data_IF_387634194446
#
_entry.id   IF_387634194446
#
_cell.length_a   1.000
_cell.length_b   1.000
_cell.length_c   1.000
_cell.angle_alpha   90.00
_cell.angle_beta   90.00
_cell.angle_gamma   90.00
#
_symmetry.space_group_name_H-M   'P 1'
#
loop_
_entity.id
_entity.type
_entity.pdbx_description
1 polymer ?
#
# COMPACT_ATOMS: atom_id res chain seq x y z
N UNK A 1 22.38 10.87 14.20
CA UNK A 1 20.98 10.81 14.14
C UNK A 1 20.02 10.03 12.99
N UNK A 2 19.68 8.74 13.13
CA UNK A 2 18.94 7.84 12.04
C UNK A 2 18.01 8.79 11.35
N UNK A 3 17.97 8.69 10.09
CA UNK A 3 17.18 9.82 9.03
C UNK A 3 16.11 8.60 9.40
N UNK A 4 14.64 9.62 9.20
CA UNK A 4 13.61 9.20 9.21
C UNK A 4 12.99 8.53 8.06
N UNK A 5 12.38 7.02 7.42
CA UNK A 5 12.30 6.44 6.81
C UNK A 5 10.72 7.14 6.53
N UNK A 6 10.13 7.66 5.80
CA UNK A 6 8.49 7.51 5.26
C UNK A 6 8.28 6.69 4.11
N UNK A 7 7.02 5.91 4.57
CA UNK A 7 6.26 5.26 3.49
C UNK A 7 5.65 5.42 2.86
N UNK A 8 5.50 6.10 1.27
CA UNK A 8 4.18 6.25 0.31
C UNK A 8 3.75 5.48 -0.05
N UNK A 9 2.33 4.72 0.38
CA UNK A 9 1.86 3.51 0.11
C UNK A 9 0.50 3.92 -0.24
N UNK A 10 0.31 2.93 -1.57
CA UNK A 10 -1.51 3.21 -2.05
C UNK A 10 -1.56 1.82 -1.92
N UNK A 11 -2.68 1.23 -1.13
CA UNK A 11 -3.66 0.28 -1.49
C UNK A 11 -3.87 0.32 -2.98
N UNK A 12 -3.89 -1.00 -4.08
CA UNK A 12 -4.44 -0.92 -5.53
C UNK A 12 -3.46 -0.87 -6.50
N UNK A 13 -1.66 -0.59 -5.91
CA UNK A 13 -0.72 -1.17 -6.25
C UNK A 13 -0.42 -2.82 -6.18
N UNK A 14 -0.11 -3.49 -7.33
CA UNK A 14 -0.10 -5.04 -6.98
C UNK A 14 1.63 -5.42 -6.59
N UNK A 15 2.21 -4.26 -6.62
CA UNK A 15 3.94 -4.71 -6.11
C UNK A 15 4.15 -4.17 -4.67
N UNK A 16 2.92 -3.60 -4.41
CA UNK A 16 2.64 -3.06 -2.87
C UNK A 16 2.36 -4.27 -2.03
N UNK A 17 2.08 -5.28 -2.61
CA UNK A 17 1.40 -7.02 -1.85
C UNK A 17 2.81 -7.38 -1.08
N UNK A 18 3.97 -6.98 -1.79
CA UNK A 18 5.58 -8.33 -1.18
C UNK A 18 5.56 -7.14 0.40
N UNK A 19 5.71 -5.49 -0.30
CA UNK A 19 5.72 -4.72 1.09
C UNK A 19 4.95 -5.03 1.94
N UNK A 20 3.73 -4.78 1.88
CA UNK A 20 2.78 -4.96 3.31
C UNK A 20 2.77 -6.34 3.30
N UNK A 21 3.11 -7.05 3.41
CA UNK A 21 2.99 -8.37 3.78
C UNK A 21 4.61 -8.66 5.01
N UNK A 22 5.53 -7.72 4.59
CA UNK A 22 6.75 -7.99 5.01
C UNK A 22 7.43 -6.93 6.05
N UNK A 23 6.69 -6.04 6.11
CA UNK A 23 7.31 -4.88 6.18
C UNK A 23 7.07 -4.82 7.97
N UNK A 24 6.36 -5.20 8.75
CA UNK A 24 6.49 -5.07 10.18
C UNK A 24 7.41 -6.18 10.98
N UNK A 25 7.77 -7.52 9.84
CA UNK A 25 8.41 -8.16 10.02
C UNK A 25 10.20 -7.64 10.48
N UNK A 26 10.53 -7.06 8.94
CA UNK A 26 11.43 -6.26 8.61
C UNK A 26 11.94 -5.24 9.31
N UNK A 27 10.41 -4.32 10.25
CA UNK A 27 10.94 -3.33 10.81
C UNK A 27 11.54 -4.08 12.50
N UNK A 28 10.11 -4.95 12.81
CA UNK A 28 11.19 -5.83 14.50
C UNK A 28 12.63 -6.38 14.14
N UNK A 29 12.98 -7.30 12.82
CA UNK A 29 14.30 -7.98 12.38
C UNK A 29 15.40 -6.60 12.40
N UNK A 30 15.08 -5.44 12.00
CA UNK A 30 16.14 -4.06 11.32
C UNK A 30 16.31 -3.76 12.40
N UNK A 31 15.45 -2.96 13.59
CA UNK A 31 15.50 -2.38 14.56
C UNK A 31 15.19 -0.93 13.51
N UNK A 32 14.51 -0.55 12.64
CA UNK A 32 13.76 1.11 11.94
C UNK A 32 12.45 1.03 12.32
N UNK A 33 12.38 2.39 12.32
CA UNK A 33 10.60 2.79 12.13
C UNK A 33 10.63 3.46 10.79
N UNK A 34 9.34 3.76 10.44
CA UNK A 34 8.91 4.08 9.45
C UNK A 34 7.43 4.84 9.88
N UNK A 35 7.28 6.05 9.08
CA UNK A 35 6.19 7.31 9.09
C UNK A 35 5.51 6.45 7.95
N UNK A 36 4.11 6.87 8.05
CA UNK A 36 3.46 6.02 6.92
C UNK A 36 2.66 7.06 6.44
N UNK A 37 2.38 7.35 5.07
CA UNK A 37 1.22 7.86 4.32
C UNK A 37 0.92 7.56 2.96
N UNK A 38 -0.48 7.01 3.46
CA UNK A 38 -1.71 6.63 2.80
C UNK A 38 -1.49 8.26 1.52
N UNK A 39 -1.42 7.12 0.37
CA UNK A 39 -1.20 8.38 -1.01
C UNK A 39 -2.80 8.03 -1.96
N UNK A 40 -2.90 8.88 -3.09
CA UNK A 40 -3.55 8.35 -4.02
C UNK A 40 -2.94 8.32 -5.38
N UNK A 41 -2.20 6.94 -5.31
CA UNK A 41 -1.36 6.87 -6.68
C UNK A 41 -2.10 6.94 -7.89
N UNK A 42 -3.37 7.10 -8.16
CA UNK A 42 -4.05 7.36 -9.08
C UNK A 42 -4.38 8.41 -9.70
N UNK A 43 -4.15 9.15 -8.60
CA UNK A 43 -3.93 11.11 -8.93
C UNK A 43 -2.83 11.40 -9.24
N UNK A 44 -1.81 10.82 -8.89
CA UNK A 44 -0.61 10.93 -9.45
C UNK A 44 0.03 10.53 -10.14
N UNK A 45 -0.93 8.65 -10.57
CA UNK A 45 -0.41 8.34 -11.92
C UNK A 45 -1.02 9.25 -13.45
N UNK A 46 -2.56 9.86 -12.85
CA UNK A 46 -3.09 10.48 -13.79
C UNK A 46 -2.32 11.68 -14.00
N UNK A 47 -1.63 12.37 -13.49
CA UNK A 47 -0.93 13.80 -13.68
C UNK A 47 -0.12 13.58 -14.61
N UNK A 48 0.57 12.14 -14.87
CA UNK A 48 1.75 11.77 -16.27
C UNK A 48 1.29 10.94 -17.15
N UNK A 49 -0.07 10.71 -17.24
CA UNK A 49 -1.09 10.42 -18.25
C UNK A 49 -0.37 8.59 -18.30
N UNK A 50 -0.47 7.87 -17.06
CA UNK A 50 0.23 6.94 -17.03
C UNK A 50 -0.92 5.45 -16.49
N UNK A 51 -0.95 4.73 -16.82
CA UNK A 51 -1.66 3.37 -16.89
C UNK A 51 -0.55 2.10 -16.65
N UNK A 52 -0.12 2.22 -15.22
CA UNK A 52 1.12 0.82 -15.29
C UNK A 52 0.62 -0.47 -15.82
N UNK A 53 0.02 -1.03 -15.57
CA UNK A 53 -0.10 -2.57 -16.22
C UNK A 53 -1.90 -2.46 -16.55
N UNK A 54 -2.20 -1.76 -17.76
CA UNK A 54 -3.24 -2.05 -18.63
C UNK A 54 -3.74 -3.18 -18.88
N UNK A 55 -5.12 -3.75 -18.41
CA UNK A 55 -5.38 -5.24 -19.14
C UNK A 55 -5.01 -6.12 -20.58
N UNK A 56 -5.33 -5.12 -21.74
CA UNK A 56 -4.98 -4.89 -22.84
C UNK A 56 -3.69 -5.28 -23.06
N UNK A 57 -2.67 -4.94 -22.28
CA UNK A 57 -1.22 -5.49 -22.62
C UNK A 57 -0.40 -6.89 -22.00
N UNK A 58 -1.45 -7.50 -22.27
CA UNK A 58 -1.31 -8.82 -21.67
C UNK A 58 0.14 -9.47 -20.87
N UNK A 59 1.36 -9.04 -21.80
CA UNK A 59 2.66 -9.48 -21.66
C UNK A 59 3.46 -8.91 -19.96
N UNK A 60 2.91 -7.48 -20.42
CA UNK A 60 3.13 -6.90 -19.14
C UNK A 60 2.15 -7.42 -17.98
N UNK A 61 1.03 -7.56 -17.80
CA UNK A 61 0.38 -8.02 -16.80
C UNK A 61 0.38 -9.64 -16.32
N UNK A 62 0.66 -10.35 -17.47
CA UNK A 62 1.50 -12.01 -17.10
C UNK A 62 2.91 -12.10 -16.29
N UNK A 63 3.68 -11.00 -16.91
CA UNK A 63 4.84 -10.65 -16.10
C UNK A 63 4.74 -10.19 -15.25
N UNK A 64 3.87 -9.48 -14.81
CA UNK A 64 3.68 -8.73 -13.18
C UNK A 64 3.35 -9.40 -12.26
N UNK A 65 2.10 -10.68 -12.91
CA UNK A 65 1.70 -11.20 -12.11
C UNK A 65 2.81 -12.76 -11.38
N UNK A 66 3.77 -13.07 -12.47
CA UNK A 66 4.80 -14.03 -12.44
C UNK A 66 5.46 -13.79 -11.57
N UNK A 67 6.46 -12.10 -11.47
CA UNK A 67 7.44 -11.68 -10.57
C UNK A 67 6.89 -11.72 -9.35
N UNK A 68 5.70 -11.08 -9.21
CA UNK A 68 4.97 -10.91 -7.65
C UNK A 68 5.14 -12.69 -6.98
N UNK A 69 4.93 -13.23 -7.59
CA UNK A 69 4.96 -15.13 -7.10
C UNK A 69 5.91 -15.38 -7.10
N UNK A 70 6.96 -14.99 -7.76
CA UNK A 70 8.68 -15.31 -7.30
C UNK A 70 9.24 -14.86 -6.50
N UNK A 71 8.58 -13.48 -6.62
CA UNK A 71 9.38 -12.65 -5.15
C UNK A 71 9.13 -13.27 -4.33
N UNK A 72 7.66 -13.27 -3.94
CA UNK A 72 6.87 -13.60 -2.53
C UNK A 72 7.23 -14.98 -2.13
N UNK A 73 7.72 -15.73 -2.87
CA UNK A 73 8.39 -17.19 -2.60
C UNK A 73 9.57 -16.98 -1.92
N UNK A 74 10.72 -16.22 -2.84
CA UNK A 74 11.82 -15.73 -2.00
C UNK A 74 11.82 -15.13 -0.79
N UNK A 75 10.55 -14.08 -0.60
CA UNK A 75 10.34 -14.06 0.43
C UNK A 75 10.07 -14.38 1.84
N UNK A 76 9.84 -15.54 1.63
CA UNK A 76 8.93 -16.64 2.37
C UNK A 76 7.68 -16.04 2.38
N UNK A 77 7.09 -15.66 1.94
CA UNK A 77 4.99 -15.08 1.78
C UNK A 77 4.35 -16.15 1.00
N UNK A 78 3.27 -16.27 1.69
CA UNK A 78 2.31 -16.40 0.92
C UNK A 78 2.42 -16.46 -0.34
N UNK A 79 2.33 -17.49 -1.04
CA UNK A 79 1.60 -17.68 -2.74
C UNK A 79 0.83 -16.75 -2.82
N UNK A 80 0.48 -16.19 -3.92
CA UNK A 80 -0.63 -15.18 -4.35
C UNK A 80 -1.07 -15.80 -5.29
N UNK A 81 -2.48 -16.01 -5.06
CA UNK A 81 -3.66 -16.48 -6.25
C UNK A 81 -3.96 -15.57 -7.24
N UNK A 82 -3.33 -15.73 -8.27
CA UNK A 82 -3.34 -14.77 -9.78
C UNK A 82 -3.62 -15.75 -10.58
N UNK A 83 -4.44 -14.60 -11.58
CA UNK A 83 -5.00 -13.40 -11.36
C UNK A 83 -5.86 -12.64 -10.43
N UNK A 84 -5.28 -12.05 -9.59
CA UNK A 84 -5.83 -11.19 -8.18
C UNK A 84 -6.94 -10.13 -9.38
N UNK A 85 -8.38 -9.62 -8.78
CA UNK A 85 -8.96 -8.43 -9.14
C UNK A 85 -8.25 -7.54 -9.25
N UNK A 86 -7.79 -6.99 -10.78
CA UNK A 86 -7.79 -5.68 -10.85
C UNK A 86 -7.45 -5.56 -12.49
N UNK A 87 -7.76 -4.49 -12.48
CA UNK A 87 -6.96 -2.99 -12.11
C UNK A 87 -8.41 -3.05 -10.55
N UNK A 88 -8.13 -2.28 -9.34
CA UNK A 88 -9.31 -2.37 -8.17
C UNK A 88 -10.01 -0.39 -8.81
N UNK A 89 -11.61 -0.92 -8.30
CA UNK A 89 -13.24 -0.16 -8.48
C UNK A 89 -12.74 0.61 -7.45
N UNK A 90 -12.53 0.47 -6.28
CA UNK A 90 -12.94 0.73 -4.77
C UNK A 90 -11.45 1.56 -4.39
N UNK A 91 -10.29 1.68 -4.74
CA UNK A 91 -9.12 1.85 -4.08
C UNK A 91 -9.04 3.08 -3.49
N UNK A 92 -9.78 4.32 -3.68
CA UNK A 92 -9.29 5.36 -2.97
C UNK A 92 -10.20 4.95 -1.59
N UNK A 93 -11.29 4.30 -1.76
CA UNK A 93 -12.13 3.84 -0.58
C UNK A 93 -10.90 2.90 0.93
N UNK A 94 -9.60 2.22 0.32
CA UNK A 94 -9.25 1.43 0.79
C UNK A 94 -7.97 2.37 1.05
N UNK A 95 -7.75 3.19 0.87
CA UNK A 95 -6.47 4.01 1.17
C UNK A 95 -7.26 5.32 2.07
N UNK A 96 -8.10 5.33 1.88
CA UNK A 96 -9.40 6.45 3.03
C UNK A 96 -9.62 5.39 4.31
N UNK A 97 -10.11 4.43 4.55
CA UNK A 97 -9.56 3.38 5.73
C UNK A 97 -8.47 3.18 6.43
N UNK A 98 -7.32 3.19 5.09
CA UNK A 98 -5.87 3.16 5.66
C UNK A 98 -5.71 4.59 6.39
N UNK A 99 -5.71 6.00 6.26
CA UNK A 99 -5.96 7.03 6.99
C UNK A 99 -6.46 7.11 8.30
N UNK A 100 -7.93 6.48 8.36
CA UNK A 100 -8.13 6.03 9.71
C UNK A 100 -7.54 5.43 10.61
N UNK A 101 -7.34 4.09 10.25
CA UNK A 101 -6.73 3.39 10.94
C UNK A 101 -5.07 3.40 11.26
N UNK A 102 -4.14 4.28 10.11
CA UNK A 102 -3.08 5.32 10.93
C UNK A 102 -3.07 6.15 11.47
N UNK A 103 -4.11 6.50 11.81
CA UNK A 103 -4.46 7.58 13.23
C UNK A 103 -5.02 6.58 14.78
N UNK A 104 -5.09 5.66 14.29
CA UNK A 104 -5.79 4.25 15.47
C UNK A 104 -4.17 3.81 15.81
N UNK A 105 -2.80 3.81 14.82
CA UNK A 105 -1.49 2.92 15.02
C UNK A 105 -2.19 2.15 14.20
N UNK A 106 -3.45 1.53 13.67
CA UNK A 106 -3.10 -0.01 13.14
C UNK A 106 -3.51 0.26 11.73
N UNK A 107 -2.33 1.03 11.10
CA UNK A 107 -1.92 1.17 9.38
C UNK A 107 -1.34 -0.27 9.00
N UNK A 108 -0.60 -0.69 10.00
CA UNK A 108 0.35 -1.80 9.11
C UNK A 108 -0.77 -3.46 9.29
N UNK A 109 -1.19 -3.46 10.53
CA UNK A 109 -2.10 -4.80 10.68
C UNK A 109 -3.09 -4.73 9.56
N UNK A 110 -3.71 -3.56 9.31
CA UNK A 110 -4.89 -3.10 8.23
C UNK A 110 -4.44 -3.41 6.31
N UNK A 111 -2.86 -2.90 6.60
CA UNK A 111 -2.08 -3.05 4.92
C UNK A 111 -1.99 -4.31 4.94
N UNK A 112 -1.22 -5.17 6.13
CA UNK A 112 -1.22 -6.65 5.50
C UNK A 112 -2.24 -7.48 5.13
N UNK A 113 -3.63 -7.46 6.22
CA UNK A 113 -4.97 -8.02 6.04
C UNK A 113 -5.24 -7.79 4.64
N UNK A 114 -5.38 -6.36 4.31
CA UNK A 114 -6.77 -6.07 2.97
C UNK A 114 -5.56 -6.86 1.62
N UNK A 115 -3.93 -6.93 2.17
CA UNK A 115 -3.51 -7.57 0.45
C UNK A 115 -3.73 -9.07 1.30
N UNK A 116 -3.83 -9.47 2.15
CA UNK A 116 -3.69 -10.90 2.13
C UNK A 116 -5.23 -11.17 1.25
N UNK A 117 -6.41 -10.57 1.53
CA UNK A 117 -7.63 -10.67 1.14
C UNK A 117 -7.55 -10.64 0.33
N UNK A 118 -6.75 -9.57 -0.76
CA UNK A 118 -6.93 -9.66 -1.83
C UNK A 118 -5.99 -10.30 -2.46
N UNK A 119 -5.07 -10.85 -2.88
CA UNK A 119 -4.15 -11.63 -3.52
C UNK A 119 -4.41 -13.17 -3.01
N UNK A 120 -4.64 -13.30 -1.77
CA UNK A 120 -5.05 -14.97 -1.44
C UNK A 120 -6.35 -14.99 -1.44
N UNK A 121 -7.52 -14.71 -0.73
CA UNK A 121 -8.74 -15.13 -1.27
C UNK A 121 -9.61 -14.28 -2.15
N UNK A 122 -8.96 -13.12 -2.76
CA UNK A 122 -9.97 -12.75 -4.08
C UNK A 122 -10.88 -11.42 -3.75
N UNK A 123 -10.41 -11.58 -2.48
CA UNK A 123 -11.59 -10.22 -1.67
C UNK A 123 -10.78 -8.99 -2.28
N UNK A 124 -11.66 -8.40 -3.24
CA UNK A 124 -11.19 -6.84 -3.52
C UNK A 124 -10.68 -5.71 -2.77
N UNK A 125 -9.46 -5.24 -2.72
CA UNK A 125 -9.28 -4.20 -1.86
C UNK A 125 -10.37 -3.24 -1.96
N UNK A 126 -10.76 -2.71 -0.84
CA UNK A 126 -11.69 -1.40 -0.95
C UNK A 126 -13.01 -2.19 -0.81
N UNK A 127 -13.74 -2.58 -1.40
CA UNK A 127 -14.66 -3.46 -1.78
C UNK A 127 -15.22 -3.95 0.42
N UNK A 128 -16.85 -3.79 0.31
CA UNK A 128 -17.54 -3.93 1.43
C UNK A 128 -16.69 -4.95 2.19
N UNK A 129 -16.85 -6.33 1.48
CA UNK A 129 -16.23 -7.67 1.60
C UNK A 129 -15.10 -7.22 2.07
N UNK A 130 -14.11 -6.73 1.95
CA UNK A 130 -13.01 -6.94 2.37
C UNK A 130 -12.58 -6.40 3.15
N UNK A 131 -13.25 -4.65 3.44
CA UNK A 131 -13.09 -4.02 4.54
C UNK A 131 -13.86 -4.69 5.71
N UNK A 132 -15.22 -5.40 5.18
CA UNK A 132 -15.94 -5.64 6.37
C UNK A 132 -14.59 -6.55 7.23
N UNK A 133 -14.56 -7.56 6.72
CA UNK A 133 -13.49 -8.87 6.29
C UNK A 133 -12.47 -8.31 7.70
N UNK A 134 -11.57 -7.43 6.91
CA UNK A 134 -10.54 -6.88 8.08
C UNK A 134 -10.78 -5.84 9.06
N UNK A 135 -11.81 -5.46 9.13
CA UNK A 135 -12.70 -4.54 10.64
C UNK A 135 -12.59 -5.68 11.50
N UNK A 136 -13.26 -6.91 11.03
CA UNK A 136 -13.58 -8.06 11.80
C UNK A 136 -12.82 -8.76 12.44
N UNK A 137 -11.63 -9.19 12.03
CA UNK A 137 -10.33 -9.52 11.91
C UNK A 137 -9.69 -8.57 13.32
N UNK A 138 -9.47 -7.37 13.00
CA UNK A 138 -9.12 -6.12 13.87
C UNK A 138 -10.31 -5.85 15.17
N UNK A 139 -11.32 -6.43 14.93
CA UNK A 139 -12.28 -6.29 16.30
C UNK A 139 -12.60 -4.65 16.55
N UNK A 140 -12.85 -4.36 15.21
CA UNK A 140 -13.56 -2.77 14.81
C UNK A 140 -14.87 -3.04 14.02
N UNK A 141 -15.36 -2.04 14.63
CA UNK A 141 -16.72 -1.62 14.31
C UNK A 141 -16.65 -1.09 12.68
N UNK A 142 -17.58 -1.72 11.94
CA UNK A 142 -17.93 -1.46 10.69
C UNK A 142 -18.49 0.16 10.38
N UNK A 143 -19.31 -0.23 10.83
CA UNK A 143 -19.76 1.53 10.84
C UNK A 143 -19.60 2.78 11.32
N UNK A 144 -18.56 2.61 12.34
CA UNK A 144 -18.31 2.92 13.30
C UNK A 144 -16.98 3.83 12.33
N UNK A 145 -16.21 2.85 11.53
CA UNK A 145 -14.69 3.48 10.83
C UNK A 145 -15.38 3.60 9.43
N UNK A 146 -16.34 3.64 8.94
CA UNK A 146 -17.10 3.99 7.54
C UNK A 146 -17.37 5.27 8.04
N UNK A 147 -17.73 5.80 9.29
CA UNK A 147 -18.46 6.95 9.28
C UNK A 147 -16.92 7.96 9.34
N UNK A 148 -15.95 8.10 10.33
CA UNK A 148 -14.75 8.41 9.86
C UNK A 148 -14.70 8.39 8.77
N UNK A 149 -14.41 8.03 7.88
CA UNK A 149 -13.62 7.41 6.29
C UNK A 149 -14.38 8.82 5.68
N UNK A 150 -15.83 8.88 5.96
CA UNK A 150 -16.86 10.35 5.59
C UNK A 150 -16.28 11.59 5.70
N UNK A 151 -15.58 11.58 6.57
CA UNK A 151 -14.87 13.13 7.80
C UNK A 151 -14.30 13.61 6.76
N UNK A 152 -15.19 14.90 6.37
CA UNK A 152 -13.99 15.87 5.80
C UNK A 152 -12.15 16.14 6.14
N UNK A 153 -12.08 15.76 7.41
CA UNK A 153 -10.84 15.90 7.97
C UNK A 153 -9.78 14.45 7.57
N UNK A 154 -10.36 13.65 7.31
CA UNK A 154 -10.00 12.11 6.74
C UNK A 154 -9.72 12.44 4.95
N UNK A 155 -10.88 13.34 4.06
CA UNK A 155 -10.15 13.22 2.68
C UNK A 155 -9.01 14.34 2.71
N UNK A 156 -9.07 15.37 3.26
CA UNK A 156 -8.35 16.14 3.84
C UNK A 156 -6.82 15.91 3.57
N UNK A 157 -6.82 14.97 4.95
CA UNK A 157 -5.39 14.17 4.85
C UNK A 157 -5.10 12.79 3.99
N UNK A 158 -6.11 13.34 3.91
CA UNK A 158 -5.18 12.02 1.87
C UNK A 158 -5.05 12.58 0.82
N UNK A 159 -5.45 13.86 0.76
CA UNK A 159 -5.42 14.85 0.16
C UNK A 159 -4.09 15.33 -0.10
N UNK A 160 -3.64 16.05 1.54
CA UNK A 160 -2.59 16.44 1.69
C UNK A 160 -1.16 15.91 1.77
N UNK A 161 -1.35 14.35 2.27
CA UNK A 161 -0.51 13.45 2.02
C UNK A 161 -0.21 13.41 0.39
N UNK A 162 -0.98 13.06 -0.20
CA UNK A 162 -1.14 13.02 -2.05
C UNK A 162 -0.14 13.98 -2.49
N UNK A 163 -0.71 15.38 -2.15
CA UNK A 163 0.12 16.54 -2.50
C UNK A 163 2.00 16.59 -2.30
N UNK A 164 1.94 16.44 -0.83
CA UNK A 164 3.61 16.62 -0.20
C UNK A 164 4.13 15.39 -1.11
N UNK A 165 3.25 14.25 -1.51
CA UNK A 165 3.91 13.10 -2.55
C UNK A 165 4.45 13.42 -3.41
N UNK A 166 3.56 14.19 -4.45
CA UNK A 166 3.89 14.78 -5.85
C UNK A 166 5.15 16.02 -5.31
N UNK A 167 4.70 16.73 -4.41
CA UNK A 167 5.92 17.49 -4.35
C UNK A 167 7.36 16.99 -4.15
N UNK A 168 7.35 16.09 -3.34
CA UNK A 168 8.77 15.53 -3.96
C UNK A 168 9.15 14.54 -4.85
N UNK A 169 8.28 14.17 -5.55
CA UNK A 169 8.70 13.73 -6.88
C UNK A 169 8.10 12.25 -6.94
N UNK A 170 7.41 11.89 -5.82
CA UNK A 170 6.81 10.61 -5.65
C UNK A 170 5.84 10.13 -7.34
N UNK A 171 6.23 8.90 -8.25
CA UNK A 171 5.14 8.85 -9.10
C UNK A 171 4.89 7.28 -9.41
N UNK A 172 5.29 6.64 -8.29
CA UNK A 172 5.02 5.35 -7.87
C UNK A 172 4.57 4.87 -6.65
N UNK A 173 4.02 3.75 -6.01
CA UNK A 173 3.77 2.88 -4.95
C UNK A 173 4.16 1.12 -5.32
N UNK A 174 4.79 0.85 -4.03
CA UNK A 174 5.29 1.28 -2.63
C UNK A 174 6.74 2.49 -3.18
N UNK A 175 6.72 3.51 -2.43
CA UNK A 175 7.85 4.26 -2.49
C UNK A 175 8.32 5.01 -1.29
N UNK A 176 9.60 4.72 -0.97
CA UNK A 176 10.04 5.39 0.60
C UNK A 176 11.09 6.54 0.23
N UNK A 177 10.66 7.84 1.57
CA UNK A 177 11.90 8.30 0.98
C UNK A 177 12.48 8.55 2.51
N UNK A 178 14.14 9.10 2.11
CA UNK A 178 15.04 9.17 3.55
C UNK A 178 15.42 10.97 3.40
N UNK A 179 14.61 11.50 3.65
CA UNK A 179 15.01 13.60 3.30
C UNK A 179 14.12 13.59 2.25
N UNK A 180 15.06 13.91 1.17
CA UNK A 180 14.55 13.96 -0.38
C UNK A 180 14.89 12.99 -1.33
N UNK A 181 16.39 11.92 -0.90
CA UNK A 181 16.23 10.60 -1.39
C UNK A 181 14.80 9.95 -1.98
N UNK A 182 14.24 9.52 -2.85
CA UNK A 182 13.33 8.45 -2.65
C UNK A 182 13.61 7.17 -3.23
N UNK A 183 13.27 5.92 -3.04
CA UNK A 183 13.33 4.67 -3.21
C UNK A 183 11.78 3.90 -3.91
N UNK A 184 12.37 3.49 -5.19
CA UNK A 184 10.37 3.19 -5.57
C UNK A 184 10.68 1.99 -5.82
N UNK A 185 9.65 0.92 -5.07
CA UNK A 185 9.49 -0.37 -5.62
C UNK A 185 9.80 -1.19 -4.42
N UNK A 186 8.69 -2.37 -4.17
CA UNK A 186 9.68 -3.15 -3.20
C UNK A 186 11.14 -2.99 -3.19
N UNK A 187 11.51 -3.87 -4.30
CA UNK A 187 12.98 -4.09 -4.15
C UNK A 187 13.90 -3.17 -3.86
N UNK A 188 13.45 -1.95 -3.28
CA UNK A 188 13.97 -0.98 -2.84
C UNK A 188 14.02 -0.33 -1.36
N UNK A 189 13.30 -1.23 -0.94
CA UNK A 189 12.71 -1.17 0.81
C UNK A 189 14.11 -0.93 1.32
N UNK A 190 14.95 -2.34 1.42
CA UNK A 190 16.33 -2.91 1.85
C UNK A 190 17.26 -1.70 1.18
N UNK A 191 17.26 -1.19 0.32
CA UNK A 191 18.28 0.28 -0.43
C UNK A 191 17.84 1.36 0.88
N UNK A 192 16.77 1.55 1.10
CA UNK A 192 16.43 2.75 2.04
C UNK A 192 16.67 3.04 3.10
N UNK A 193 16.77 1.76 3.70
CA UNK A 193 16.65 1.31 5.20
C UNK A 193 18.40 1.03 5.32
N UNK A 194 18.98 0.95 4.51
CA UNK A 194 20.46 1.24 4.73
C UNK A 194 21.20 2.51 4.46
N UNK A 195 20.02 3.56 3.62
CA UNK A 195 20.75 4.69 3.53
C UNK A 195 20.29 5.62 4.78
N UNK A 196 19.09 5.15 5.45
CA UNK A 196 18.59 5.24 6.72
C UNK A 196 19.56 5.27 7.94
N UNK A 197 20.17 4.43 7.62
CA UNK A 197 21.12 3.72 8.95
C UNK A 197 22.26 4.48 9.09
#
# INVERSE_FOLDING_TARGET
MKNKIIGWFSIGSTYTYLTALRLQDLMVKRGFEIEIKPISIRHIMKSMNNIPFPPEKKEKVNYMWRDIERRAVNYGLPRPNVPAPYPLTNFDNANLVGVVLNDMDLYLKYFNLTYQYWFIDGMESGSEENIRRCLSDMTLDYNQITELVNSPEVTAKYEKNTSEALELGVFGAPTFSVGKELFWGDDRLEDAILFAS
#
